data_IF_870149277592
#
_entry.id   IF_870149277592
#
_cell.length_a   1.000
_cell.length_b   1.000
_cell.length_c   1.000
_cell.angle_alpha   90.00
_cell.angle_beta   90.00
_cell.angle_gamma   90.00
#
_symmetry.space_group_name_H-M   'P 1'
#
loop_
_entity.id
_entity.type
_entity.pdbx_description
1 polymer ?
#
# COMPACT_ATOMS: atom_id res chain seq x y z
N UNK A 1 67.10 15.59 -49.60
CA UNK A 1 67.23 14.22 -49.88
C UNK A 1 66.37 13.60 -48.11
N UNK A 2 64.80 13.81 -48.53
CA UNK A 2 64.49 12.13 -48.26
C UNK A 2 65.49 11.46 -47.31
N UNK A 3 64.08 10.66 -46.14
CA UNK A 3 63.07 9.97 -46.43
C UNK A 3 62.31 9.87 -44.91
N UNK A 4 61.01 9.73 -44.58
CA UNK A 4 60.44 8.72 -43.48
C UNK A 4 60.93 8.28 -42.37
N UNK A 5 59.85 8.28 -41.16
CA UNK A 5 58.72 7.69 -40.93
C UNK A 5 58.16 7.70 -39.22
N UNK A 6 56.92 8.17 -38.88
CA UNK A 6 56.37 7.65 -37.82
C UNK A 6 54.57 7.88 -37.96
N UNK A 7 53.75 7.98 -38.30
CA UNK A 7 52.73 7.10 -37.86
C UNK A 7 52.28 7.04 -36.13
N UNK A 8 50.90 7.77 -35.76
CA UNK A 8 49.78 7.17 -35.05
C UNK A 8 49.17 8.20 -35.13
N UNK A 9 47.69 8.05 -35.85
CA UNK A 9 46.20 7.83 -35.47
C UNK A 9 45.87 7.59 -34.11
N UNK A 10 45.21 8.56 -33.67
CA UNK A 10 43.90 8.02 -33.35
C UNK A 10 42.82 9.50 -33.82
N UNK A 11 41.93 8.94 -34.29
CA UNK A 11 40.52 9.33 -34.66
C UNK A 11 40.07 9.30 -33.80
N UNK A 12 39.64 10.71 -32.98
CA UNK A 12 38.55 11.01 -31.91
C UNK A 12 37.51 10.62 -32.82
N UNK A 13 36.60 8.99 -32.47
CA UNK A 13 35.59 8.59 -32.92
C UNK A 13 34.67 8.98 -31.49
N UNK A 14 34.16 10.30 -31.22
CA UNK A 14 33.06 10.57 -30.77
C UNK A 14 31.95 9.45 -31.24
N UNK A 15 31.80 8.16 -30.74
CA UNK A 15 30.87 7.47 -30.85
C UNK A 15 29.82 7.95 -29.57
N UNK A 16 28.80 8.24 -30.09
CA UNK A 16 27.43 9.05 -29.76
C UNK A 16 27.29 7.53 -28.83
N UNK A 17 27.62 7.34 -27.31
CA UNK A 17 26.74 6.15 -27.07
C UNK A 17 25.43 6.39 -26.63
N UNK A 18 24.56 5.82 -26.64
CA UNK A 18 23.03 5.95 -26.56
C UNK A 18 22.63 5.84 -25.07
N UNK A 19 21.56 6.85 -24.79
CA UNK A 19 21.20 6.87 -23.19
C UNK A 19 21.18 6.09 -22.56
N UNK A 20 21.03 4.63 -23.15
CA UNK A 20 20.95 3.32 -22.48
C UNK A 20 22.18 2.90 -21.83
N UNK A 21 23.54 2.85 -22.79
CA UNK A 21 24.48 2.90 -22.29
C UNK A 21 25.20 3.55 -21.23
N UNK A 22 25.43 4.80 -21.51
CA UNK A 22 25.38 5.60 -20.28
C UNK A 22 25.15 5.51 -18.78
N UNK A 23 24.03 5.14 -18.85
CA UNK A 23 23.15 4.22 -17.68
C UNK A 23 23.52 2.95 -17.71
N UNK A 24 23.75 2.22 -18.21
CA UNK A 24 24.47 0.89 -18.06
C UNK A 24 25.84 0.99 -17.70
N UNK A 25 26.90 2.04 -18.05
CA UNK A 25 27.97 2.56 -17.89
C UNK A 25 28.05 2.73 -15.95
N UNK A 26 27.21 3.58 -15.80
CA UNK A 26 26.90 4.03 -14.24
C UNK A 26 26.32 2.91 -13.02
N UNK A 27 25.51 1.90 -13.60
CA UNK A 27 25.27 1.14 -12.65
C UNK A 27 25.94 0.41 -12.62
N UNK A 28 27.09 -0.08 -13.26
CA UNK A 28 28.73 -0.90 -13.57
C UNK A 28 29.31 -0.08 -12.55
N UNK A 29 29.69 0.93 -12.39
CA UNK A 29 30.98 1.29 -12.05
C UNK A 29 30.31 1.76 -10.36
N UNK A 30 28.88 1.73 -10.07
CA UNK A 30 28.27 1.99 -8.65
C UNK A 30 28.49 0.65 -8.35
N UNK A 31 28.88 -0.44 -8.77
CA UNK A 31 28.74 -2.30 -8.25
C UNK A 31 29.90 -2.11 -7.73
N UNK A 32 31.01 -1.41 -8.14
CA UNK A 32 32.56 -1.68 -8.08
C UNK A 32 32.89 -0.72 -6.58
N UNK A 33 32.29 -0.15 -6.04
CA UNK A 33 32.73 0.73 -4.78
C UNK A 33 31.82 0.25 -3.68
N UNK A 34 31.12 -1.16 -3.80
CA UNK A 34 30.36 -1.80 -2.88
C UNK A 34 31.11 -2.40 -1.79
N UNK A 35 30.89 -1.95 -0.44
CA UNK A 35 32.11 -2.85 0.63
C UNK A 35 31.42 -4.25 0.81
N UNK A 36 32.38 -5.06 0.09
CA UNK A 36 31.98 -6.62 0.15
C UNK A 36 31.95 -6.84 2.22
N UNK A 37 30.90 -6.31 3.05
CA UNK A 37 30.73 -6.73 4.60
C UNK A 37 30.52 -7.92 4.21
N UNK A 38 30.98 -9.10 4.70
CA UNK A 38 31.05 -10.00 5.49
C UNK A 38 30.09 -10.10 6.65
N UNK A 39 28.63 -11.13 6.99
CA UNK A 39 28.31 -11.44 8.18
C UNK A 39 27.32 -10.23 9.01
N UNK A 40 26.41 -11.26 9.78
CA UNK A 40 25.74 -10.57 10.41
C UNK A 40 24.38 -10.09 9.96
N UNK A 41 23.48 -10.53 10.34
CA UNK A 41 21.78 -10.31 10.02
C UNK A 41 21.83 -9.10 10.73
N UNK A 42 21.13 -8.27 9.63
CA UNK A 42 20.71 -6.81 10.16
C UNK A 42 18.91 -7.17 10.49
N UNK A 43 19.04 -7.49 12.39
CA UNK A 43 17.21 -6.99 12.76
C UNK A 43 17.07 -5.73 12.85
N UNK A 44 16.74 -5.42 11.16
CA UNK A 44 15.78 -4.31 10.99
C UNK A 44 14.80 -4.30 11.77
N UNK A 45 14.47 -3.00 13.02
CA UNK A 45 13.21 -3.15 13.12
C UNK A 45 11.93 -2.53 12.05
N UNK A 46 11.47 -2.66 11.94
CA UNK A 46 9.64 -3.11 11.00
C UNK A 46 9.22 -1.85 11.70
N UNK A 47 10.01 -0.39 11.32
CA UNK A 47 9.31 0.73 11.64
C UNK A 47 7.81 0.38 11.29
N UNK A 48 7.20 0.50 12.39
CA UNK A 48 5.81 0.27 12.09
C UNK A 48 5.10 1.13 11.40
N UNK A 49 4.79 0.97 10.11
CA UNK A 49 3.70 1.32 9.16
C UNK A 49 2.73 1.80 10.42
N UNK A 50 2.72 2.90 11.22
CA UNK A 50 1.54 3.64 11.91
C UNK A 50 0.59 3.78 10.65
N UNK A 51 -0.72 2.98 10.70
CA UNK A 51 -2.04 3.68 9.86
C UNK A 51 -2.04 4.80 9.45
N UNK A 52 -1.55 5.80 8.64
CA UNK A 52 -1.80 6.63 8.33
C UNK A 52 -3.64 6.89 8.13
N UNK A 53 -4.16 7.06 9.10
CA UNK A 53 -5.40 7.57 9.88
C UNK A 53 -5.92 8.82 8.34
N UNK A 54 -6.61 8.26 7.69
CA UNK A 54 -6.82 8.95 6.67
C UNK A 54 -8.27 9.72 6.96
N UNK A 55 -8.01 10.98 7.99
CA UNK A 55 -9.08 11.60 7.99
C UNK A 55 -9.10 12.43 7.26
N UNK A 56 -9.47 12.37 5.94
CA UNK A 56 -9.68 13.06 4.79
C UNK A 56 -11.09 13.73 4.80
N UNK A 57 -11.89 12.98 5.53
CA UNK A 57 -13.50 13.60 5.07
C UNK A 57 -14.55 13.46 6.26
N UNK A 58 -13.85 14.31 7.56
CA UNK A 58 -15.20 15.01 8.26
C UNK A 58 -15.26 15.90 8.20
N UNK A 59 -15.26 16.79 7.55
CA UNK A 59 -15.24 18.21 7.26
C UNK A 59 -16.27 19.18 6.88
N UNK A 60 -17.28 17.96 6.18
CA UNK A 60 -18.79 18.83 5.35
C UNK A 60 -19.82 17.75 5.15
N UNK A 61 -20.16 17.44 6.53
CA UNK A 61 -21.68 16.97 5.95
C UNK A 61 -22.34 18.57 6.05
N UNK A 62 -22.54 19.14 4.69
CA UNK A 62 -23.16 20.09 4.11
C UNK A 62 -24.27 19.24 3.81
N UNK A 63 -25.74 19.75 4.46
CA UNK A 63 -26.95 19.49 3.54
C UNK A 63 -27.41 19.07 2.65
N UNK A 64 -26.88 18.24 1.99
CA UNK A 64 -26.71 17.75 0.56
C UNK A 64 -28.67 17.86 0.04
N UNK A 65 -28.34 18.29 -1.12
CA UNK A 65 -29.48 19.33 -1.70
C UNK A 65 -30.29 17.57 -2.17
N UNK A 66 -31.34 17.94 -2.94
CA UNK A 66 -32.16 16.45 -2.89
C UNK A 66 -31.50 16.28 -4.29
N UNK A 67 -31.46 17.28 -4.99
CA UNK A 67 -30.73 16.93 -6.39
C UNK A 67 -29.74 15.87 -6.61
N UNK A 68 -28.62 16.63 -5.14
CA UNK A 68 -27.49 16.10 -5.09
C UNK A 68 -27.25 14.63 -4.37
N UNK A 69 -28.44 14.20 -3.78
CA UNK A 69 -28.50 12.69 -3.32
C UNK A 69 -29.00 12.35 -4.92
N UNK A 70 -30.14 12.36 -5.36
CA UNK A 70 -30.51 12.04 -6.87
C UNK A 70 -29.47 12.01 -7.64
N UNK A 71 -28.58 12.46 -7.80
CA UNK A 71 -27.31 12.73 -8.66
C UNK A 71 -26.88 11.61 -8.27
N UNK A 72 -25.94 11.36 -7.03
CA UNK A 72 -25.46 10.28 -5.93
C UNK A 72 -25.62 9.12 -6.18
N UNK A 73 -26.81 8.83 -6.22
CA UNK A 73 -27.88 7.73 -6.20
C UNK A 73 -27.76 6.89 -7.91
N UNK A 74 -27.97 7.74 -8.89
CA UNK A 74 -27.87 7.71 -9.67
C UNK A 74 -26.46 7.14 -11.02
N UNK A 75 -25.42 7.63 -9.76
CA UNK A 75 -23.64 7.63 -9.93
C UNK A 75 -23.23 6.77 -9.42
N UNK A 76 -23.86 4.84 -8.84
CA UNK A 76 -23.20 5.02 -7.91
C UNK A 76 -20.96 4.91 -7.83
N UNK A 77 -20.37 5.14 -7.71
CA UNK A 77 -19.23 5.04 -7.16
C UNK A 77 -18.22 3.87 -6.51
N UNK A 78 -19.40 2.63 -6.09
CA UNK A 78 -18.91 1.50 -6.51
C UNK A 78 -19.97 0.47 -6.75
N UNK A 79 -19.93 -0.87 -7.46
CA UNK A 79 -21.14 -1.62 -7.65
C UNK A 79 -20.33 -2.84 -7.19
N UNK A 80 -21.25 -2.99 -5.75
CA UNK A 80 -20.68 -4.16 -4.63
C UNK A 80 -21.07 -5.42 -4.88
N UNK A 81 -20.67 -6.84 -5.27
CA UNK A 81 -21.27 -7.55 -5.77
C UNK A 81 -21.71 -8.44 -4.31
N UNK A 82 -22.57 -9.56 -4.32
CA UNK A 82 -23.23 -9.71 -3.28
C UNK A 82 -21.91 -10.69 -2.51
N UNK A 83 -20.89 -11.37 -3.13
CA UNK A 83 -19.83 -11.63 -2.58
C UNK A 83 -18.52 -10.58 -1.61
N UNK A 84 -18.98 -10.05 -2.23
CA UNK A 84 -17.46 -8.87 -1.87
C UNK A 84 -18.68 -8.41 -0.74
N UNK A 85 -19.85 -7.64 -0.80
CA UNK A 85 -20.72 -7.67 0.05
C UNK A 85 -20.78 -8.46 2.01
N UNK A 86 -20.61 -9.73 1.42
CA UNK A 86 -20.88 -10.35 2.63
C UNK A 86 -19.39 -10.92 3.07
N UNK A 87 -18.17 -10.73 2.14
CA UNK A 87 -16.85 -10.72 2.55
C UNK A 87 -17.02 -9.13 3.70
N UNK A 88 -16.81 -8.35 3.13
CA UNK A 88 -16.85 -7.32 3.65
C UNK A 88 -17.14 -6.65 5.33
N UNK A 89 -19.03 -7.46 4.79
CA UNK A 89 -19.81 -7.30 6.37
C UNK A 89 -20.06 -8.35 7.19
N UNK A 90 -19.54 -10.03 6.69
CA UNK A 90 -19.64 -10.89 7.85
C UNK A 90 -18.96 -10.35 9.18
N UNK A 91 -18.54 -9.95 9.76
CA UNK A 91 -17.50 -9.65 10.66
C UNK A 91 -18.41 -8.54 11.65
N UNK A 92 -19.71 -8.14 10.92
CA UNK A 92 -20.71 -7.21 11.51
C UNK A 92 -21.78 -7.92 12.35
N UNK A 93 -22.01 -9.00 11.14
CA UNK A 93 -23.22 -10.41 11.65
C UNK A 93 -22.37 -11.00 12.95
N UNK A 94 -21.29 -11.36 12.92
CA UNK A 94 -20.69 -11.71 13.87
C UNK A 94 -20.18 -11.20 14.97
N UNK A 95 -20.41 -10.09 15.09
CA UNK A 95 -20.67 -9.39 16.49
C UNK A 95 -21.96 -9.26 16.93
N UNK A 96 -22.84 -9.03 15.94
CA UNK A 96 -24.39 -9.20 16.24
C UNK A 96 -24.33 -10.37 17.31
N UNK A 97 -24.52 -11.60 16.41
CA UNK A 97 -24.82 -12.43 16.75
C UNK A 97 -23.99 -12.75 18.53
N UNK A 98 -22.93 -12.88 18.16
CA UNK A 98 -22.07 -12.42 19.76
C UNK A 98 -22.62 -11.93 21.12
N UNK A 99 -23.06 -10.48 20.73
CA UNK A 99 -23.53 -9.81 21.39
C UNK A 99 -25.28 -10.39 22.00
N UNK A 100 -26.17 -10.91 20.67
CA UNK A 100 -27.34 -11.48 21.21
C UNK A 100 -27.24 -12.77 22.03
N UNK A 101 -25.98 -13.66 22.04
CA UNK A 101 -26.03 -14.62 23.07
C UNK A 101 -25.49 -14.38 24.29
N UNK A 102 -24.77 -13.15 24.31
CA UNK A 102 -24.37 -12.73 25.70
C UNK A 102 -25.44 -12.29 26.59
N UNK A 103 -26.20 -11.12 25.46
CA UNK A 103 -27.53 -10.78 26.31
C UNK A 103 -28.65 -11.61 26.60
N UNK A 104 -28.79 -12.94 25.93
CA UNK A 104 -29.68 -13.77 26.43
C UNK A 104 -28.98 -14.33 27.45
N UNK A 105 -27.71 -14.96 27.56
CA UNK A 105 -27.55 -15.18 28.47
C UNK A 105 -27.40 -14.38 29.71
N UNK A 106 -26.90 -13.51 29.81
CA UNK A 106 -27.31 -12.51 31.30
C UNK A 106 -29.06 -12.50 30.93
N UNK A 107 -29.72 -12.35 30.64
CA UNK A 107 -31.58 -12.42 30.55
C UNK A 107 -31.53 -13.94 31.60
N UNK A 108 -30.92 -14.88 30.91
CA UNK A 108 -31.37 -16.38 31.54
C UNK A 108 -30.62 -16.56 33.03
N UNK A 109 -29.41 -15.65 33.25
CA UNK A 109 -28.98 -15.56 34.46
C UNK A 109 -30.11 -14.87 35.24
N UNK A 110 -30.21 -13.43 35.11
CA UNK A 110 -31.06 -13.12 35.86
C UNK A 110 -31.91 -13.79 36.55
N UNK A 111 -32.95 -14.28 35.53
CA UNK A 111 -34.09 -15.03 35.82
C UNK A 111 -33.53 -15.67 36.35
N UNK A 112 -32.78 -16.95 36.64
CA UNK A 112 -32.10 -17.80 37.68
C UNK A 112 -32.21 -17.27 38.62
N UNK A 113 -31.14 -15.95 38.85
CA UNK A 113 -30.70 -15.51 40.81
C UNK A 113 -32.24 -14.86 40.96
N UNK A 114 -33.09 -14.55 40.34
CA UNK A 114 -34.04 -14.19 41.20
C UNK A 114 -35.16 -15.29 41.56
N UNK A 115 -35.41 -16.13 41.14
CA UNK A 115 -35.86 -17.33 41.48
C UNK A 115 -35.14 -18.22 42.68
N UNK A 116 -33.88 -17.62 43.07
CA UNK A 116 -32.68 -17.81 44.18
C UNK A 116 -33.00 -16.87 45.00
N UNK A 117 -33.59 -15.82 44.90
CA UNK A 117 -33.41 -14.57 45.98
C UNK A 117 -35.08 -14.59 46.33
#
# INVERSE_FOLDING_TARGET
MAKREKKSTNNTSSKALSPSEEAAARRAARRENRPSSTGIGSTRPSASAQPKVVQSNRKKREILSQEQIAYQLAHPTKTVSYEEFQRDYAHVVRDIRNMFLLAGALMIAMVILAQIL
#
